data_IF_678984089100
#
_entry.id   IF_678984089100
#
_cell.length_a   1.000
_cell.length_b   1.000
_cell.length_c   1.000
_cell.angle_alpha   90.00
_cell.angle_beta   90.00
_cell.angle_gamma   90.00
#
_symmetry.space_group_name_H-M   'P 1'
#
loop_
_entity.id
_entity.type
_entity.pdbx_description
1 polymer ?
#
# COMPACT_ATOMS: atom_id res chain seq x y z
N UNK A 1 -38.10 33.42 -18.98
CA UNK A 1 -38.02 34.01 -18.07
C UNK A 1 -37.08 33.19 -17.37
N UNK A 2 -35.01 33.08 -18.23
CA UNK A 2 -34.39 32.09 -18.06
C UNK A 2 -33.78 32.43 -16.81
N UNK A 3 -33.59 31.45 -16.06
CA UNK A 3 -32.92 31.38 -14.98
C UNK A 3 -31.31 31.02 -15.57
N UNK A 4 -30.46 32.30 -15.43
CA UNK A 4 -28.99 31.78 -15.29
C UNK A 4 -28.44 31.52 -14.09
N UNK A 5 -28.79 30.13 -14.15
CA UNK A 5 -27.92 29.16 -13.33
C UNK A 5 -26.16 29.71 -13.38
N UNK A 6 -25.72 30.77 -12.47
CA UNK A 6 -24.20 30.93 -12.16
C UNK A 6 -23.29 29.85 -11.64
N UNK A 7 -23.01 28.97 -11.65
CA UNK A 7 -22.33 28.06 -11.58
C UNK A 7 -20.65 28.45 -10.97
N UNK A 8 -20.07 29.44 -11.15
CA UNK A 8 -18.85 29.82 -11.34
C UNK A 8 -18.05 29.73 -9.87
N UNK A 9 -19.22 29.16 -8.90
CA UNK A 9 -18.55 28.99 -7.17
C UNK A 9 -18.43 27.77 -7.13
N UNK A 10 -19.04 27.37 -8.09
CA UNK A 10 -18.94 25.55 -8.01
C UNK A 10 -17.37 24.31 -7.89
N UNK A 11 -16.48 24.84 -6.99
CA UNK A 11 -15.39 23.80 -7.64
C UNK A 11 -15.54 22.71 -8.62
N UNK A 12 -14.65 22.86 -9.90
CA UNK A 12 -14.85 21.40 -10.61
C UNK A 12 -16.14 21.54 -11.32
N UNK A 13 -17.06 22.65 -11.56
CA UNK A 13 -18.34 22.33 -12.52
C UNK A 13 -18.03 22.57 -13.70
N UNK A 14 -18.30 21.38 -14.56
CA UNK A 14 -18.07 21.36 -16.13
C UNK A 14 -16.56 20.72 -16.56
N UNK A 15 -16.46 19.90 -15.46
CA UNK A 15 -15.14 18.98 -15.73
C UNK A 15 -15.04 17.79 -16.72
N UNK A 16 -16.53 17.97 -17.16
CA UNK A 16 -17.03 16.95 -17.88
C UNK A 16 -17.21 17.41 -19.51
N UNK A 17 -16.99 18.84 -19.63
CA UNK A 17 -17.01 19.80 -21.12
C UNK A 17 -15.54 19.21 -21.43
N UNK A 18 -16.34 19.53 -23.11
CA UNK A 18 -14.75 20.12 -23.82
C UNK A 18 -14.08 21.17 -23.04
N UNK A 19 -12.98 21.28 -23.08
CA UNK A 19 -11.91 22.17 -22.65
C UNK A 19 -12.12 23.63 -23.22
N UNK A 20 -12.23 23.95 -24.27
CA UNK A 20 -12.74 24.94 -24.92
C UNK A 20 -14.19 25.84 -24.36
N UNK A 21 -14.99 24.93 -23.64
CA UNK A 21 -15.97 25.21 -23.26
C UNK A 21 -16.05 25.27 -22.02
N UNK A 22 -15.57 24.83 -20.94
CA UNK A 22 -15.25 24.58 -19.69
C UNK A 22 -15.30 26.54 -19.28
N UNK A 23 -16.61 26.15 -17.98
CA UNK A 23 -16.57 27.71 -17.39
C UNK A 23 -15.33 27.90 -16.65
N UNK A 24 -14.75 28.90 -16.87
CA UNK A 24 -13.11 28.81 -16.62
C UNK A 24 -12.57 28.89 -15.14
N UNK A 25 -12.35 27.48 -14.80
CA UNK A 25 -11.46 27.36 -13.72
C UNK A 25 -9.72 27.59 -14.22
N UNK A 26 -9.21 28.94 -13.70
CA UNK A 26 -8.14 29.26 -14.15
C UNK A 26 -7.07 27.82 -13.92
N UNK A 27 -7.08 26.89 -12.88
CA UNK A 27 -6.04 25.43 -12.99
C UNK A 27 -6.66 24.93 -14.53
N UNK A 28 -7.56 25.04 -15.20
CA UNK A 28 -7.56 24.16 -16.74
C UNK A 28 -6.71 24.59 -17.27
N UNK A 29 -6.66 25.94 -17.74
CA UNK A 29 -6.12 26.29 -18.94
C UNK A 29 -4.18 26.83 -18.24
N UNK A 30 -3.64 26.48 -17.13
CA UNK A 30 -2.52 26.69 -16.92
C UNK A 30 -2.53 26.77 -15.19
N UNK A 31 -2.14 25.37 -14.36
CA UNK A 31 -2.41 24.53 -13.46
C UNK A 31 -1.12 25.80 -13.08
N UNK A 32 -1.78 26.81 -11.67
CA UNK A 32 -0.29 27.43 -10.98
C UNK A 32 0.95 26.64 -10.78
N UNK A 33 1.80 26.92 -11.67
CA UNK A 33 2.83 26.47 -11.14
C UNK A 33 2.92 27.46 -9.74
N UNK A 34 3.11 27.03 -8.54
CA UNK A 34 4.04 27.61 -8.02
C UNK A 34 4.78 28.91 -7.89
N UNK A 35 5.07 29.97 -8.53
CA UNK A 35 6.37 30.82 -9.47
C UNK A 35 7.30 31.10 -8.17
N UNK A 36 8.60 30.42 -7.78
CA UNK A 36 9.34 30.05 -6.56
C UNK A 36 9.67 29.12 -5.99
N UNK A 37 8.81 28.17 -6.37
CA UNK A 37 8.79 26.98 -5.49
C UNK A 37 8.77 25.63 -6.75
N UNK A 38 9.74 25.57 -7.15
CA UNK A 38 9.98 24.04 -7.59
C UNK A 38 10.26 23.63 -6.57
N UNK A 39 9.18 22.32 -6.35
CA UNK A 39 9.40 21.12 -5.55
C UNK A 39 10.60 20.99 -5.91
N UNK A 40 11.76 20.75 -5.51
CA UNK A 40 12.57 19.94 -5.43
C UNK A 40 12.75 18.62 -5.71
N UNK A 41 12.17 17.47 -6.97
CA UNK A 41 11.96 16.24 -6.49
C UNK A 41 12.79 15.63 -5.49
N UNK A 42 12.63 15.00 -4.53
CA UNK A 42 13.08 14.60 -3.59
C UNK A 42 14.47 13.88 -4.16
N UNK A 43 15.54 13.80 -3.66
CA UNK A 43 16.37 13.57 -3.98
C UNK A 43 16.09 11.86 -4.13
N UNK A 44 16.88 10.54 -4.77
CA UNK A 44 16.50 9.45 -4.43
C UNK A 44 17.40 8.68 -3.54
N UNK A 45 16.49 8.04 -2.65
CA UNK A 45 16.35 7.28 -1.37
C UNK A 45 17.49 6.25 -1.89
N UNK A 46 18.28 6.15 -1.03
CA UNK A 46 19.75 5.25 -1.48
C UNK A 46 19.17 3.69 -0.88
N UNK A 47 19.07 2.57 -2.14
CA UNK A 47 18.45 1.15 -1.57
C UNK A 47 19.24 0.56 -0.55
N UNK A 48 18.34 0.37 0.55
CA UNK A 48 19.55 -0.65 1.70
C UNK A 48 18.89 -1.62 1.81
N UNK A 49 17.63 -2.06 1.44
CA UNK A 49 16.81 -3.20 1.41
C UNK A 49 16.06 -3.57 -0.11
N UNK A 50 15.40 -4.72 0.14
CA UNK A 50 14.71 -4.99 -1.14
C UNK A 50 13.11 -4.41 -1.53
N UNK A 51 13.39 -3.26 -2.58
CA UNK A 51 11.87 -2.82 -2.46
C UNK A 51 11.27 -3.59 -3.36
N UNK A 52 10.41 -3.48 -3.05
CA UNK A 52 8.73 -4.52 -3.92
C UNK A 52 7.99 -3.31 -5.31
N UNK A 53 7.77 -3.19 -5.88
CA UNK A 53 7.69 -2.36 -6.76
C UNK A 53 7.03 -3.35 -8.01
N UNK A 54 5.13 -2.36 -8.45
CA UNK A 54 4.46 -2.27 -9.22
C UNK A 54 4.96 -2.94 -10.95
N UNK A 55 4.93 -4.04 -11.50
CA UNK A 55 5.27 -4.68 -12.76
C UNK A 55 4.40 -2.87 -13.62
N UNK A 56 3.79 -2.15 -13.13
CA UNK A 56 2.98 -1.13 -13.98
C UNK A 56 4.04 -0.05 -14.14
N UNK A 57 4.59 -0.35 -13.41
CA UNK A 57 5.26 1.18 -12.44
C UNK A 57 7.42 1.12 -13.23
N UNK A 58 7.88 1.83 -13.87
CA UNK A 58 9.18 1.61 -14.71
C UNK A 58 10.20 2.17 -13.60
N UNK A 59 9.73 2.70 -12.46
CA UNK A 59 10.51 2.70 -11.59
C UNK A 59 10.46 2.95 -10.27
N UNK A 60 11.44 3.21 -9.41
CA UNK A 60 11.05 3.00 -7.59
C UNK A 60 10.64 4.62 -7.90
N UNK A 61 9.63 4.69 -6.66
CA UNK A 61 9.15 5.88 -6.09
C UNK A 61 10.76 6.68 -5.45
N UNK A 62 11.30 8.17 -5.38
CA UNK A 62 11.87 8.57 -5.09
C UNK A 62 12.30 7.98 -3.34
N UNK A 63 10.89 8.16 -2.73
CA UNK A 63 11.47 7.76 -0.96
C UNK A 63 10.47 6.33 -0.71
N UNK A 64 10.43 5.44 -0.22
CA UNK A 64 10.27 4.79 0.64
C UNK A 64 10.42 3.66 1.75
N UNK A 65 9.39 3.32 2.31
CA UNK A 65 9.96 2.88 3.38
C UNK A 65 10.88 1.31 3.43
N UNK A 66 11.48 1.57 4.65
CA UNK A 66 12.79 0.40 4.61
C UNK A 66 12.25 -0.08 5.96
N UNK A 67 11.35 0.27 6.77
CA UNK A 67 11.06 -0.75 8.11
C UNK A 67 10.85 -2.46 8.13
N UNK A 68 9.89 -2.80 7.28
CA UNK A 68 9.66 -3.94 6.92
C UNK A 68 9.79 -4.71 5.59
N UNK A 69 11.11 -5.04 5.65
CA UNK A 69 11.71 -5.41 4.53
C UNK A 69 11.59 -7.10 3.82
N UNK A 70 11.53 -7.48 2.65
CA UNK A 70 10.47 -8.84 2.41
C UNK A 70 11.59 -10.37 2.97
N UNK A 71 11.00 -10.51 3.78
CA UNK A 71 11.58 -11.93 4.26
C UNK A 71 10.96 -12.87 4.35
N UNK A 72 11.27 -14.03 4.56
CA UNK A 72 11.12 -15.91 4.93
C UNK A 72 9.96 -16.17 4.22
N UNK A 73 8.80 -16.79 4.48
CA UNK A 73 8.23 -17.02 3.87
C UNK A 73 7.05 -16.37 3.13
N UNK A 74 6.34 -15.21 3.97
CA UNK A 74 5.91 -13.92 3.90
C UNK A 74 6.53 -12.93 3.00
N UNK A 75 7.73 -12.89 2.27
CA UNK A 75 8.64 -12.30 1.84
C UNK A 75 8.68 -13.00 0.49
N UNK A 76 8.77 -13.84 0.36
CA UNK A 76 8.50 -15.21 -0.77
C UNK A 76 7.41 -14.82 -1.40
N UNK A 77 6.16 -14.68 -0.67
CA UNK A 77 4.75 -14.82 -1.38
C UNK A 77 4.94 -13.51 -2.01
N UNK A 78 5.19 -12.40 -1.28
CA UNK A 78 5.09 -10.89 -1.95
C UNK A 78 5.50 -10.55 -2.94
N UNK A 79 6.92 -11.18 -3.01
CA UNK A 79 7.35 -11.14 -4.22
C UNK A 79 7.13 -11.92 -5.38
N UNK A 80 6.18 -13.11 -5.23
CA UNK A 80 5.00 -13.96 -6.41
C UNK A 80 3.73 -12.49 -6.60
N UNK A 81 3.64 -11.98 -5.49
CA UNK A 81 2.09 -11.27 -5.75
C UNK A 81 2.83 -9.95 -6.83
N UNK A 82 3.91 -9.31 -6.56
CA UNK A 82 4.49 -8.34 -7.57
C UNK A 82 4.93 -8.67 -8.81
N UNK A 83 4.87 -9.79 -8.71
CA UNK A 83 5.33 -10.32 -10.57
C UNK A 83 3.54 -10.17 -11.46
N UNK A 84 2.66 -10.09 -10.48
CA UNK A 84 1.44 -9.67 -10.95
C UNK A 84 0.76 -8.43 -10.91
N UNK A 85 -0.27 -8.60 -12.69
CA UNK A 85 -1.01 -6.69 -12.30
C UNK A 85 -1.63 -6.51 -11.41
N UNK A 86 -1.79 -5.68 -10.95
CA UNK A 86 -2.65 -4.75 -9.72
C UNK A 86 -4.05 -4.78 -10.20
N UNK A 87 -4.13 -5.15 -11.13
CA UNK A 87 -5.50 -5.39 -11.78
C UNK A 87 -5.80 -6.84 -11.51
N UNK A 88 -4.92 -7.54 -11.28
CA UNK A 88 -5.24 -9.29 -11.02
C UNK A 88 -5.69 -9.34 -9.43
N UNK A 89 -6.46 -10.05 -9.36
CA UNK A 89 -7.57 -10.43 -7.94
C UNK A 89 -6.29 -10.93 -7.24
N UNK A 90 -5.61 -12.02 -7.35
CA UNK A 90 -4.74 -12.85 -7.07
C UNK A 90 -3.22 -11.94 -6.60
N UNK A 91 -3.40 -10.87 -6.99
CA UNK A 91 -1.74 -10.11 -6.73
C UNK A 91 -2.57 -9.72 -5.58
N UNK A 92 -3.46 -9.21 -5.10
CA UNK A 92 -3.91 -8.58 -3.40
C UNK A 92 -4.48 -10.05 -2.55
N UNK A 93 -4.72 -11.03 -3.46
CA UNK A 93 -5.06 -11.94 -2.37
C UNK A 93 -3.83 -12.83 -1.73
N UNK A 94 -2.80 -12.39 -3.00
CA UNK A 94 -1.45 -13.13 -2.17
C UNK A 94 -0.85 -11.74 -1.45
N UNK A 95 -0.90 -10.62 -1.30
CA UNK A 95 -0.79 -10.10 -0.02
C UNK A 95 -1.04 -10.07 1.61
N UNK A 96 -2.46 -10.15 0.71
CA UNK A 96 -3.38 -10.66 1.89
C UNK A 96 -2.92 -11.82 3.02
N UNK A 97 -2.65 -13.19 1.90
CA UNK A 97 -2.30 -13.97 2.46
C UNK A 97 -0.45 -13.81 3.38
N UNK A 98 0.15 -12.77 2.31
CA UNK A 98 1.58 -12.88 3.20
C UNK A 98 1.19 -12.10 3.93
N UNK A 99 0.44 -11.06 4.43
CA UNK A 99 0.70 -10.13 5.88
C UNK A 99 0.29 -11.00 7.00
N UNK A 100 -0.77 -12.74 6.80
CA UNK A 100 -1.07 -13.29 7.67
C UNK A 100 0.07 -14.08 8.27
N UNK A 101 0.65 -14.79 7.21
CA UNK A 101 2.08 -15.51 7.35
C UNK A 101 3.12 -14.34 8.06
N UNK A 102 3.27 -13.42 7.37
CA UNK A 102 4.07 -12.30 8.23
C UNK A 102 3.74 -11.82 9.94
N UNK A 103 2.67 -12.09 10.36
CA UNK A 103 2.39 -12.08 11.91
C UNK A 103 2.77 -13.44 12.52
N UNK A 104 2.69 -14.44 11.54
CA UNK A 104 3.14 -15.88 12.50
C UNK A 104 4.72 -16.35 12.99
N UNK A 105 4.91 -15.45 11.34
CA UNK A 105 6.89 -15.45 11.37
C UNK A 105 7.17 -14.39 12.50
N UNK A 106 6.29 -13.18 12.82
CA UNK A 106 7.05 -12.24 13.90
C UNK A 106 6.44 -12.85 14.85
N UNK A 107 5.51 -13.63 15.77
CA UNK A 107 5.74 -14.64 16.51
C UNK A 107 6.08 -15.15 17.23
N UNK A 108 6.54 -16.57 16.05
CA UNK A 108 7.94 -17.26 16.42
C UNK A 108 8.98 -16.61 16.15
N UNK A 109 9.42 -15.11 15.86
CA UNK A 109 10.39 -14.93 15.71
C UNK A 109 10.48 -14.40 17.43
N UNK A 110 9.43 -13.64 17.68
CA UNK A 110 9.71 -13.13 19.59
C UNK A 110 9.65 -14.05 19.98
N UNK A 111 8.71 -15.12 20.50
CA UNK A 111 8.64 -16.59 20.90
C UNK A 111 10.30 -16.79 21.01
N UNK A 112 11.22 -16.85 19.72
CA UNK A 112 12.29 -16.95 20.10
C UNK A 112 13.42 -16.56 21.22
N UNK A 113 12.88 -15.14 20.92
CA UNK A 113 13.63 -14.11 21.80
C UNK A 113 13.43 -13.39 23.43
N UNK A 114 12.02 -13.93 23.54
CA UNK A 114 11.17 -14.26 24.87
C UNK A 114 10.98 -15.36 25.28
N UNK A 115 11.65 -15.40 26.48
CA UNK A 115 11.29 -16.64 27.50
C UNK A 115 10.19 -16.97 27.61
N UNK A 116 9.25 -15.92 27.82
CA UNK A 116 7.83 -15.55 28.21
C UNK A 116 6.77 -15.78 27.25
N UNK A 117 6.95 -15.43 26.33
CA UNK A 117 6.49 -15.40 24.53
C UNK A 117 6.49 -17.61 24.54
N UNK A 118 7.63 -18.08 24.51
CA UNK A 118 7.90 -19.32 24.16
C UNK A 118 6.88 -20.11 25.37
N UNK A 119 6.99 -19.74 26.31
CA UNK A 119 5.73 -20.57 27.65
C UNK A 119 4.33 -20.11 27.34
N UNK A 120 4.45 -19.11 26.67
CA UNK A 120 3.15 -18.87 26.31
C UNK A 120 2.18 -19.65 25.21
N UNK A 121 2.94 -19.83 24.13
CA UNK A 121 3.30 -20.40 22.76
C UNK A 121 2.77 -22.01 22.92
N UNK A 122 4.16 -22.78 23.91
CA UNK A 122 3.73 -24.08 24.27
C UNK A 122 2.44 -24.31 25.15
N UNK A 123 2.14 -23.06 26.29
CA UNK A 123 0.70 -23.38 26.82
C UNK A 123 -0.68 -23.42 25.79
N UNK A 124 -0.98 -22.23 25.06
CA UNK A 124 -1.39 -22.13 23.88
C UNK A 124 -1.68 -23.81 22.90
N UNK A 125 -0.45 -23.95 22.50
CA UNK A 125 -0.55 -25.15 21.80
C UNK A 125 -0.79 -26.42 22.67
N UNK A 126 -0.65 -26.79 23.46
CA UNK A 126 -0.91 -27.50 24.59
C UNK A 126 -2.42 -27.55 24.82
N UNK A 127 -3.26 -26.60 24.81
CA UNK A 127 -5.02 -25.87 25.20
C UNK A 127 -5.01 -25.76 24.11
N UNK A 128 -4.48 -25.78 22.69
CA UNK A 128 -5.26 -26.68 20.95
C UNK A 128 -5.27 -27.47 21.06
N UNK A 129 -4.35 -28.14 21.20
CA UNK A 129 -4.23 -29.94 21.50
C UNK A 129 -5.34 -30.11 21.86
N UNK A 130 -5.39 -30.25 23.06
CA UNK A 130 -6.33 -31.10 24.22
C UNK A 130 -7.71 -30.40 23.88
N UNK A 131 -8.44 -29.42 23.77
CA UNK A 131 -9.55 -29.28 22.90
C UNK A 131 -9.64 -29.99 21.75
N UNK A 132 -8.67 -29.64 20.57
CA UNK A 132 -8.79 -30.66 19.50
C UNK A 132 -9.27 -32.18 19.44
N UNK A 133 -8.60 -32.59 20.37
CA UNK A 133 -8.39 -33.81 20.64
C UNK A 133 -9.78 -34.39 21.43
N UNK A 134 -10.39 -33.46 22.37
CA UNK A 134 -11.72 -33.79 22.82
C UNK A 134 -13.08 -33.32 21.80
N UNK A 135 -12.99 -32.86 20.91
CA UNK A 135 -14.02 -32.62 19.89
C UNK A 135 -13.97 -33.72 18.44
N UNK A 136 -13.07 -34.30 18.81
CA UNK A 136 -13.15 -36.03 17.84
C UNK A 136 -13.82 -36.99 18.51
#
# INVERSE_FOLDING_TARGET
MSISTDHSNILGWGADLDHSRRPGVPMEHMPPRLQGRRPMDPAQQPETVEILHSIERPDITPVFGTSVPPRGLSGWMRRRAFRRSESDVRHWMMLLAADRVNVVEGLLSDARRSPGARSALVVGGLLFATWWLRRR
#
